data_IF_197568066513
#
_entry.id   IF_197568066513
#
_cell.length_a   1.000
_cell.length_b   1.000
_cell.length_c   1.000
_cell.angle_alpha   90.00
_cell.angle_beta   90.00
_cell.angle_gamma   90.00
#
_symmetry.space_group_name_H-M   'P 1'
#
loop_
_entity.id
_entity.type
_entity.pdbx_description
1 polymer ?
#
# COMPACT_ATOMS: atom_id res chain seq x y z
N UNK A 1 -1.24 12.31 -11.65
CA UNK A 1 -1.12 13.91 -11.51
C UNK A 1 -0.07 14.17 -12.27
N UNK A 2 -0.07 14.82 -13.31
CA UNK A 2 0.82 15.40 -14.41
C UNK A 2 2.48 15.90 -13.34
N UNK A 3 2.12 16.60 -12.31
CA UNK A 3 2.97 17.06 -11.71
C UNK A 3 4.13 16.58 -11.02
N UNK A 4 3.63 15.48 -10.72
CA UNK A 4 4.36 14.61 -9.55
C UNK A 4 5.18 13.62 -10.40
N UNK A 5 6.34 13.62 -10.25
CA UNK A 5 7.28 12.32 -10.74
C UNK A 5 8.17 11.54 -9.53
N UNK A 6 7.69 10.03 -9.75
CA UNK A 6 8.56 9.10 -8.87
C UNK A 6 9.86 9.86 -8.79
N UNK A 7 10.43 9.87 -9.41
CA UNK A 7 11.81 10.27 -8.89
C UNK A 7 12.74 8.74 -8.59
N UNK A 8 13.62 8.92 -7.86
CA UNK A 8 14.24 7.66 -7.05
C UNK A 8 12.96 6.62 -6.36
N UNK A 9 11.99 7.15 -6.20
CA UNK A 9 10.80 5.80 -5.62
C UNK A 9 10.93 5.16 -6.63
N UNK A 10 11.13 3.70 -5.69
CA UNK A 10 10.79 2.24 -6.41
C UNK A 10 9.86 1.21 -6.06
N UNK A 11 9.16 1.95 -5.03
CA UNK A 11 8.00 1.51 -3.51
C UNK A 11 7.42 0.11 -4.81
N UNK A 12 6.63 0.97 -5.95
CA UNK A 12 5.60 -0.26 -6.24
C UNK A 12 6.05 -1.18 -7.21
N UNK A 13 7.24 -0.51 -7.81
CA UNK A 13 7.80 -1.37 -8.65
C UNK A 13 8.38 -3.01 -7.70
N UNK A 14 8.73 -2.68 -6.67
CA UNK A 14 8.83 -3.80 -5.48
C UNK A 14 7.74 -4.62 -5.37
N UNK A 15 6.96 -3.78 -4.72
CA UNK A 15 5.98 -4.29 -3.90
C UNK A 15 4.81 -5.38 -4.64
N UNK A 16 4.28 -3.97 -5.61
CA UNK A 16 3.09 -4.65 -6.14
C UNK A 16 3.41 -5.91 -7.25
N UNK A 17 2.10 -6.85 -6.94
CA UNK A 17 2.09 -7.93 -8.20
C UNK A 17 1.61 -7.52 -9.33
N UNK A 18 2.17 -8.01 -10.51
CA UNK A 18 1.58 -7.82 -11.77
C UNK A 18 0.56 -9.31 -12.50
N UNK A 19 -0.11 -9.21 -12.67
CA UNK A 19 -0.72 -10.87 -13.08
C UNK A 19 -2.11 -10.19 -14.69
N UNK A 20 -0.54 -9.74 -15.73
CA UNK A 20 -0.84 -9.92 -16.81
C UNK A 20 -0.10 -10.73 -18.07
N UNK A 21 -1.47 -10.97 -19.30
CA UNK A 21 -0.66 -11.74 -20.57
C UNK A 21 0.60 -11.41 -20.90
N UNK A 22 0.89 -9.84 -20.80
CA UNK A 22 2.40 -9.34 -21.60
C UNK A 22 3.51 -9.36 -20.38
N UNK A 23 3.35 -9.29 -19.27
CA UNK A 23 4.00 -9.41 -18.01
C UNK A 23 3.48 -9.52 -16.88
N UNK A 24 4.20 -10.31 -16.25
CA UNK A 24 4.07 -11.20 -14.68
C UNK A 24 5.19 -10.99 -13.99
N UNK A 25 4.85 -10.36 -12.32
CA UNK A 25 5.68 -9.84 -11.49
C UNK A 25 5.22 -10.49 -9.76
N UNK A 26 6.16 -11.16 -9.30
CA UNK A 26 5.64 -11.72 -8.38
C UNK A 26 5.31 -10.13 -7.14
N UNK A 27 4.95 -10.28 -5.81
CA UNK A 27 4.83 -9.42 -4.87
C UNK A 27 6.11 -9.27 -3.86
N UNK A 28 6.64 -8.25 -3.64
CA UNK A 28 7.58 -8.11 -2.62
C UNK A 28 9.00 -8.31 -3.29
N UNK A 29 9.05 -8.57 -4.67
CA UNK A 29 10.16 -9.03 -6.01
C UNK A 29 10.63 -7.76 -6.68
N UNK A 30 11.60 -7.36 -6.73
CA UNK A 30 11.88 -6.09 -7.56
C UNK A 30 11.48 -6.49 -9.09
N UNK A 31 10.67 -5.46 -9.93
CA UNK A 31 10.99 -5.55 -10.96
C UNK A 31 12.01 -5.70 -11.63
N UNK A 32 12.02 -6.76 -12.90
CA UNK A 32 13.21 -7.12 -14.24
C UNK A 32 13.49 -6.14 -14.41
N UNK A 33 12.70 -4.90 -15.04
CA UNK A 33 13.13 -3.93 -15.78
C UNK A 33 13.47 -2.53 -14.72
N UNK A 34 13.53 -2.17 -13.34
CA UNK A 34 14.46 -1.42 -12.83
C UNK A 34 15.51 -1.68 -12.62
N UNK A 35 15.68 -0.59 -12.67
CA UNK A 35 17.35 0.49 -13.17
C UNK A 35 17.65 0.46 -11.41
N UNK A 36 19.30 -0.22 -11.67
CA UNK A 36 19.73 0.10 -10.26
C UNK A 36 19.68 1.32 -9.33
N UNK A 37 19.65 2.19 -10.31
CA UNK A 37 19.43 3.97 -9.38
C UNK A 37 17.77 3.94 -9.75
N UNK A 38 17.17 3.01 -9.35
CA UNK A 38 15.46 3.71 -9.92
C UNK A 38 15.18 4.00 -11.48
N UNK A 39 13.93 3.99 -11.48
CA UNK A 39 13.36 4.72 -13.28
C UNK A 39 13.54 2.70 -13.29
N UNK A 40 12.36 2.50 -15.08
CA UNK A 40 12.35 1.64 -15.30
C UNK A 40 12.90 1.56 -17.06
N UNK A 41 13.65 0.46 -17.21
CA UNK A 41 14.54 0.27 -18.59
C UNK A 41 13.95 0.06 -19.69
N UNK A 42 12.18 -0.30 -19.76
CA UNK A 42 11.49 -0.42 -20.95
C UNK A 42 9.93 1.08 -20.37
N UNK A 43 11.02 2.15 -20.33
CA UNK A 43 9.48 2.92 -19.67
C UNK A 43 8.69 3.33 -20.56
N UNK A 44 9.23 3.81 -21.82
CA UNK A 44 8.33 4.35 -22.84
C UNK A 44 7.13 3.11 -23.75
N UNK A 45 7.63 1.81 -23.36
CA UNK A 45 7.03 0.43 -23.74
C UNK A 45 6.43 -0.11 -22.05
N UNK A 46 6.39 0.26 -21.46
CA UNK A 46 5.77 -0.27 -20.46
C UNK A 46 4.54 -0.93 -20.62
N UNK A 47 4.22 -2.67 -19.77
CA UNK A 47 2.76 -2.55 -20.01
C UNK A 47 1.65 -1.69 -19.07
N UNK A 48 0.56 -1.77 -19.84
CA UNK A 48 -0.93 -0.88 -19.32
C UNK A 48 -1.01 -0.78 -18.05
N UNK A 49 -0.61 -1.93 -17.43
CA UNK A 49 -0.81 -1.78 -16.03
C UNK A 49 -0.16 -0.57 -14.89
N UNK A 50 1.17 -0.73 -15.59
CA UNK A 50 2.31 -0.11 -14.64
C UNK A 50 1.66 1.30 -15.62
N UNK A 51 1.33 1.66 -16.84
CA UNK A 51 1.41 3.15 -16.97
C UNK A 51 0.16 3.46 -16.94
N UNK A 52 -0.88 3.04 -16.37
CA UNK A 52 -1.97 3.35 -15.74
C UNK A 52 -2.49 3.74 -14.15
N UNK A 53 -1.07 2.94 -13.74
CA UNK A 53 -0.67 3.12 -12.26
C UNK A 53 -0.37 4.01 -11.43
N UNK A 54 -0.90 4.94 -10.67
CA UNK A 54 -0.57 5.53 -9.48
C UNK A 54 -0.86 5.59 -8.43
N UNK A 55 0.21 5.61 -7.27
CA UNK A 55 0.10 5.38 -5.76
C UNK A 55 -0.77 6.67 -5.42
N UNK A 56 -1.70 6.27 -4.18
CA UNK A 56 -1.94 7.89 -3.53
C UNK A 56 -1.48 8.95 -3.54
N UNK A 57 -0.03 9.33 -3.42
CA UNK A 57 1.02 10.63 -3.64
C UNK A 57 0.61 10.70 -5.23
N UNK A 58 0.61 10.23 -5.88
CA UNK A 58 0.68 10.20 -7.70
C UNK A 58 -0.37 10.50 -7.83
N UNK A 59 -1.63 10.27 -7.04
CA UNK A 59 -3.11 10.15 -7.43
C UNK A 59 -3.86 11.43 -6.84
N UNK A 60 -3.58 11.79 -5.87
CA UNK A 60 -3.82 13.28 -4.96
C UNK A 60 -3.39 14.16 -4.38
N UNK A 61 -3.58 15.31 -4.79
CA UNK A 61 -3.00 16.32 -4.01
C UNK A 61 -3.03 16.49 -2.67
N UNK A 62 -3.80 16.06 -1.92
CA UNK A 62 -3.82 15.94 -0.48
C UNK A 62 -2.80 15.90 0.12
N UNK A 63 -2.24 14.65 -0.49
CA UNK A 63 -1.02 14.04 0.29
C UNK A 63 0.56 14.77 0.03
N UNK A 64 1.09 15.27 1.27
CA UNK A 64 2.52 16.02 1.69
C UNK A 64 3.53 15.38 0.54
N UNK A 65 4.21 16.33 -0.01
CA UNK A 65 5.47 15.41 -0.68
C UNK A 65 6.50 15.15 0.10
N UNK A 66 6.57 14.67 1.14
CA UNK A 66 7.21 13.63 2.29
C UNK A 66 6.14 12.57 2.50
N UNK A 67 4.97 12.20 1.76
CA UNK A 67 4.43 11.11 1.79
C UNK A 67 4.40 10.17 0.74
N UNK A 68 6.13 10.97 -0.24
CA UNK A 68 6.40 9.78 -1.33
C UNK A 68 6.69 8.59 -0.67
N UNK A 69 5.95 7.07 -1.30
CA UNK A 69 6.41 5.90 -0.17
C UNK A 69 7.35 5.59 0.13
N UNK A 70 8.38 5.84 -0.54
CA UNK A 70 10.55 5.75 -0.02
C UNK A 70 10.35 6.67 1.24
N UNK A 71 9.63 7.78 1.47
CA UNK A 71 10.03 8.50 2.44
C UNK A 71 9.10 8.22 3.70
N UNK A 72 7.81 8.12 3.35
CA UNK A 72 7.13 7.93 4.11
C UNK A 72 6.72 6.27 4.83
N UNK A 73 7.47 5.56 4.07
CA UNK A 73 7.30 4.15 4.89
C UNK A 73 5.97 3.39 4.30
N UNK A 74 5.41 4.68 3.82
CA UNK A 74 3.90 3.58 3.52
C UNK A 74 3.72 3.88 1.87
N UNK A 75 3.19 2.83 1.55
CA UNK A 75 2.21 2.73 -0.10
C UNK A 75 0.97 2.83 0.17
N UNK A 76 0.25 4.12 -0.43
CA UNK A 76 -1.31 4.21 0.09
C UNK A 76 -1.78 4.10 -1.38
N UNK A 77 -2.66 3.63 -1.51
CA UNK A 77 -3.71 3.19 -2.72
C UNK A 77 -4.92 3.60 -2.48
N UNK A 78 -5.45 4.30 -3.41
CA UNK A 78 -7.16 4.71 -4.11
C UNK A 78 -7.60 3.57 -4.08
N UNK A 79 -8.90 2.60 -3.69
CA UNK A 79 -9.12 1.70 -4.15
C UNK A 79 -10.69 2.03 -3.91
N UNK A 80 -11.43 1.55 -5.49
CA UNK A 80 -12.94 1.18 -5.49
C UNK A 80 -13.67 -0.37 -5.13
N UNK A 81 -12.49 -0.86 -4.94
CA UNK A 81 -12.82 -2.06 -4.89
C UNK A 81 -12.60 -3.28 -3.82
N UNK A 82 -13.34 -4.21 -3.53
CA UNK A 82 -13.36 -4.91 -1.93
C UNK A 82 -14.06 -4.08 -0.31
N UNK A 83 -14.67 -3.12 -1.27
CA UNK A 83 -15.09 -2.46 -0.04
C UNK A 83 -16.61 -2.95 0.44
N UNK A 84 -16.74 -3.41 1.65
CA UNK A 84 -17.55 -3.65 2.31
C UNK A 84 -19.00 -2.97 2.22
N UNK A 85 -20.18 -3.46 1.96
CA UNK A 85 -21.69 -3.10 1.76
C UNK A 85 -21.96 -1.96 2.56
N UNK A 86 -21.28 -1.83 4.35
CA UNK A 86 -21.61 -0.97 5.12
C UNK A 86 -20.38 0.26 5.02
N UNK A 87 -19.66 0.43 3.78
CA UNK A 87 -19.11 2.06 3.59
C UNK A 87 -19.81 2.84 2.49
N UNK A 88 -21.04 3.88 2.90
CA UNK A 88 -21.37 4.21 1.57
C UNK A 88 -20.81 4.61 0.74
N UNK A 89 -19.83 5.51 1.07
CA UNK A 89 -18.31 5.78 -0.41
C UNK A 89 -18.08 5.20 -1.14
N UNK A 90 -18.16 3.86 -0.88
CA UNK A 90 -17.61 2.75 -2.16
C UNK A 90 -15.97 3.34 -2.92
N UNK A 91 -15.52 3.66 -1.80
CA UNK A 91 -14.15 4.61 -2.28
C UNK A 91 -13.40 4.15 -1.03
N UNK A 92 -12.34 3.90 -0.74
CA UNK A 92 -11.42 3.31 0.23
C UNK A 92 -9.92 3.58 0.37
N UNK A 93 -9.13 3.91 1.37
CA UNK A 93 -7.67 3.61 0.94
C UNK A 93 -7.17 2.50 1.62
N UNK A 94 -6.34 1.52 0.80
CA UNK A 94 -5.44 0.81 1.21
C UNK A 94 -4.14 1.27 1.61
N UNK A 95 -3.46 0.75 2.71
CA UNK A 95 -1.97 1.24 3.40
C UNK A 95 -1.20 -0.17 3.34
N UNK A 96 -0.20 -0.22 2.54
CA UNK A 96 0.71 -1.39 2.86
C UNK A 96 1.93 -0.75 3.50
N UNK A 97 1.91 -1.40 4.58
CA UNK A 97 3.44 -0.75 5.30
C UNK A 97 4.36 -1.21 4.97
N UNK A 98 5.56 -0.53 4.70
CA UNK A 98 7.01 -1.11 3.65
C UNK A 98 7.94 -0.99 5.04
N UNK A 99 8.44 0.40 5.71
CA UNK A 99 9.09 0.59 6.34
C UNK A 99 8.42 0.91 8.02
N UNK A 100 8.22 -0.04 8.82
CA UNK A 100 7.06 -0.03 9.98
C UNK A 100 7.99 1.26 11.15
N UNK A 101 9.28 1.44 10.81
CA UNK A 101 9.88 3.00 11.50
C UNK A 101 9.68 4.24 11.13
N UNK A 102 9.73 4.33 10.06
CA UNK A 102 9.38 5.71 9.46
C UNK A 102 7.88 5.69 9.18
N UNK A 103 6.84 4.83 9.06
CA UNK A 103 5.72 5.17 8.65
C UNK A 103 5.03 5.20 10.33
N UNK A 104 4.92 4.91 11.47
CA UNK A 104 4.93 4.97 12.74
C UNK A 104 5.25 6.51 13.48
N UNK A 105 6.50 6.40 13.10
CA UNK A 105 7.31 8.10 13.59
C UNK A 105 6.31 9.36 12.84
N UNK A 106 5.61 8.71 11.55
CA UNK A 106 5.27 10.10 10.74
C UNK A 106 3.45 10.29 11.73
N UNK A 107 3.45 11.24 12.44
CA UNK A 107 2.34 11.96 13.24
C UNK A 107 1.22 12.27 11.67
N UNK A 108 1.39 12.83 11.20
CA UNK A 108 0.30 13.29 10.31
C UNK A 108 -0.26 12.51 9.61
N UNK A 109 0.65 11.19 9.11
CA UNK A 109 -0.14 10.02 8.54
C UNK A 109 -0.84 9.25 9.63
N UNK A 110 -0.40 9.00 10.74
CA UNK A 110 -1.54 8.44 12.25
C UNK A 110 -2.31 9.32 11.90
N UNK A 111 -2.18 10.55 12.72
CA UNK A 111 -3.68 11.67 12.05
C UNK A 111 -4.54 11.69 11.19
N UNK A 112 -4.17 11.14 10.03
CA UNK A 112 -4.95 11.41 8.67
C UNK A 112 -5.41 9.76 8.88
N UNK A 113 -4.86 8.84 9.25
CA UNK A 113 -5.74 7.16 9.39
C UNK A 113 -6.82 7.43 10.57
N UNK A 114 -6.76 8.24 11.33
CA UNK A 114 -7.66 8.49 12.67
C UNK A 114 -8.84 9.76 11.78
N UNK A 115 -8.48 10.61 11.18
CA UNK A 115 -9.49 11.34 10.42
C UNK A 115 -10.39 10.38 9.25
N UNK A 116 -9.73 9.65 8.26
CA UNK A 116 -10.56 8.74 7.56
C UNK A 116 -11.44 7.55 7.98
N UNK A 117 -10.51 6.70 9.48
CA UNK A 117 -11.37 6.07 9.95
C UNK A 117 -12.90 7.19 10.58
N UNK A 118 -12.89 8.17 11.23
CA UNK A 118 -13.57 9.12 11.87
C UNK A 118 -14.84 9.60 11.10
N UNK A 119 -13.75 9.62 9.83
CA UNK A 119 -15.23 9.74 8.27
C UNK A 119 -15.65 9.02 8.25
N UNK A 120 -15.82 7.66 8.50
CA UNK A 120 -16.47 5.86 7.69
C UNK A 120 -16.03 6.23 6.60
N UNK A 121 -14.69 6.55 6.06
CA UNK A 121 -13.91 5.88 4.87
C UNK A 121 -13.42 4.72 5.18
N UNK A 122 -13.28 3.66 4.23
CA UNK A 122 -12.76 2.12 4.30
C UNK A 122 -11.00 2.58 4.15
N UNK A 123 -10.90 1.43 5.26
CA UNK A 123 -9.11 1.94 5.62
C UNK A 123 -9.08 0.65 5.54
N UNK A 124 -7.83 0.08 4.77
CA UNK A 124 -7.45 -1.12 5.14
C UNK A 124 -5.88 -0.80 5.39
N UNK A 125 -5.29 -1.74 6.17
CA UNK A 125 -3.70 -1.89 6.55
C UNK A 125 -3.15 -3.43 6.03
N UNK A 126 -2.32 -3.48 5.34
CA UNK A 126 -1.42 -4.57 4.64
C UNK A 126 -0.34 -4.33 5.27
N UNK A 127 0.48 -5.41 5.69
CA UNK A 127 1.78 -5.92 6.04
C UNK A 127 2.01 -7.46 5.67
N UNK A 128 3.23 -7.55 5.43
CA UNK A 128 3.79 -8.70 4.96
C UNK A 128 4.97 -8.23 3.54
N UNK A 129 6.07 -8.66 4.24
CA UNK A 129 7.02 -8.07 2.21
C UNK A 129 7.83 -9.15 2.36
N UNK A 130 7.79 -10.28 2.66
CA UNK A 130 8.35 -11.81 2.15
C UNK A 130 7.97 -11.37 0.61
N UNK A 131 9.63 -12.06 -0.29
CA UNK A 131 9.42 -12.01 -1.19
C UNK A 131 8.72 -13.40 -2.17
N UNK A 132 8.11 -12.66 -2.77
CA UNK A 132 6.96 -13.56 -3.64
C UNK A 132 5.55 -14.24 -2.90
N UNK A 133 5.54 -13.16 -1.44
CA UNK A 133 4.02 -13.87 -0.61
C UNK A 133 3.21 -12.67 -0.91
N UNK A 134 1.67 -11.92 -0.73
CA UNK A 134 1.15 -11.87 -0.34
C UNK A 134 0.80 -10.88 0.87
N UNK A 135 0.84 -9.92 0.82
CA UNK A 135 0.39 -9.28 2.33
C UNK A 135 -0.46 -9.72 2.87
N UNK A 136 -0.66 -9.66 4.28
CA UNK A 136 -2.13 -10.08 5.18
C UNK A 136 -2.55 -8.43 5.27
N UNK A 137 -3.86 -8.62 5.71
CA UNK A 137 -4.46 -7.35 5.14
C UNK A 137 -5.72 -7.35 6.53
N UNK A 138 -6.17 -6.21 7.07
CA UNK A 138 -7.48 -6.12 7.71
C UNK A 138 -7.87 -4.16 7.61
N UNK A 139 -9.24 -4.82 8.43
CA UNK A 139 -10.25 -2.95 7.85
C UNK A 139 -9.41 -2.46 9.09
N UNK A 140 -9.28 -1.33 9.25
CA UNK A 140 -8.87 -0.35 10.65
C UNK A 140 -9.63 0.13 11.36
N UNK A 141 -11.28 -0.03 10.45
CA UNK A 141 -12.12 1.03 11.01
C UNK A 141 -13.11 0.71 12.36
N UNK A 142 -13.04 -0.83 12.73
CA UNK A 142 -13.81 -0.87 13.41
C UNK A 142 -12.48 -1.24 15.00
N UNK A 143 -11.79 -1.67 14.47
CA UNK A 143 -10.56 -1.67 15.93
C UNK A 143 -9.68 -0.48 16.28
N UNK A 144 -9.94 0.72 15.39
CA UNK A 144 -9.04 1.85 15.70
C UNK A 144 -10.79 2.59 16.15
N UNK A 145 -11.39 2.62 15.96
CA UNK A 145 -12.39 3.40 16.91
C UNK A 145 -12.46 3.71 18.36
N UNK A 146 -11.68 2.80 18.99
CA UNK A 146 -12.04 3.35 20.52
C UNK A 146 -10.44 4.57 20.51
N UNK A 147 -9.52 3.83 19.78
CA UNK A 147 -8.35 4.69 20.02
C UNK A 147 -9.06 5.97 19.43
N UNK A 148 -9.58 6.61 18.22
CA UNK A 148 -10.03 7.39 17.82
C UNK A 148 -10.65 8.15 18.41
N UNK A 149 -11.40 7.33 19.29
CA UNK A 149 -12.06 8.51 20.56
C UNK A 149 -11.41 8.95 21.35
N UNK A 150 -10.15 8.24 21.91
CA UNK A 150 -9.30 8.78 22.98
C UNK A 150 -8.60 10.25 22.04
N UNK A 151 -8.14 9.83 20.87
CA UNK A 151 -8.07 11.49 19.88
C UNK A 151 -6.24 11.91 20.14
N UNK A 152 -5.78 10.60 20.74
CA UNK A 152 -4.78 10.82 20.88
C UNK A 152 -3.82 10.01 19.76
N UNK A 153 -2.55 10.34 19.18
CA UNK A 153 -1.24 9.83 18.19
C UNK A 153 -1.35 8.75 18.91
N UNK A 154 -0.46 8.49 20.14
CA UNK A 154 -0.04 7.08 20.76
C UNK A 154 -1.32 6.02 20.44
N UNK A 155 -2.57 6.28 21.24
CA UNK A 155 -3.19 5.31 21.00
C UNK A 155 -3.87 5.08 19.78
N UNK A 156 -3.88 5.59 18.43
CA UNK A 156 -3.80 5.22 17.34
C UNK A 156 -2.93 4.72 16.51
N UNK A 157 -1.36 4.70 17.03
CA UNK A 157 -0.38 4.28 16.47
C UNK A 157 -0.14 2.70 17.87
N UNK A 158 -0.36 3.20 18.61
CA UNK A 158 -0.14 1.41 19.71
C UNK A 158 -1.39 0.39 18.91
N UNK A 159 -2.35 0.97 18.83
CA UNK A 159 -3.12 -0.11 17.72
C UNK A 159 -2.59 -0.64 16.50
N UNK A 160 -2.46 0.18 15.69
CA UNK A 160 -1.83 -0.35 14.29
C UNK A 160 -0.57 -0.90 14.68
N UNK A 161 0.47 -0.57 15.60
CA UNK A 161 1.59 -1.22 15.88
C UNK A 161 1.22 -2.87 16.31
N UNK A 162 0.05 -3.28 17.00
CA UNK A 162 -0.39 -4.04 17.23
C UNK A 162 -0.94 -5.29 16.19
N UNK A 163 -1.84 -4.45 15.75
CA UNK A 163 -2.58 -5.08 13.96
C UNK A 163 -1.53 -5.68 13.59
N UNK A 164 0.09 -4.72 12.90
CA UNK A 164 1.14 -5.03 12.15
C UNK A 164 2.22 -6.60 13.00
N UNK A 165 1.97 -6.94 14.09
CA UNK A 165 2.01 -7.93 14.78
C UNK A 165 1.21 -9.05 14.70
N UNK A 166 -0.07 -9.19 14.91
CA UNK A 166 -0.97 -10.05 14.28
C UNK A 166 -0.88 -10.24 13.14
N UNK A 167 -0.54 -9.48 11.91
CA UNK A 167 -1.07 -9.09 10.31
C UNK A 167 0.56 -10.34 9.60
N UNK A 168 1.85 -9.48 10.75
CA UNK A 168 2.98 -10.63 10.57
C UNK A 168 2.78 -11.92 10.98
N UNK A 169 2.44 -12.60 11.52
CA UNK A 169 1.98 -13.69 11.94
C UNK A 169 0.85 -14.65 10.96
N UNK A 170 -0.21 -13.84 10.39
CA UNK A 170 -1.15 -13.93 9.78
C UNK A 170 -0.45 -15.25 8.76
N UNK A 171 -0.59 -16.40 8.59
CA UNK A 171 -0.26 -17.35 7.13
C UNK A 171 -0.89 -16.44 5.91
N UNK A 172 0.31 -15.75 4.75
CA UNK A 172 0.71 -15.37 3.71
C UNK A 172 0.15 -16.24 2.85
N UNK A 173 -0.35 -16.36 1.48
CA UNK A 173 -0.46 -16.89 0.34
C UNK A 173 0.97 -16.70 -0.68
N UNK A 174 1.32 -17.56 -0.64
CA UNK A 174 2.68 -17.70 -1.77
C UNK A 174 2.49 -17.82 -3.18
N UNK A 175 2.98 -16.84 -3.98
CA UNK A 175 2.77 -17.16 -5.30
C UNK A 175 4.02 -17.59 -6.08
N UNK A 176 3.50 -18.09 -7.65
CA UNK A 176 4.32 -18.61 -8.35
C UNK A 176 4.41 -17.94 -9.70
N UNK A 177 5.42 -17.95 -10.19
CA UNK A 177 4.41 -17.90 -11.82
C UNK A 177 4.64 -18.93 -12.62
N UNK A 178 3.75 -19.25 -13.25
CA UNK A 178 3.39 -20.46 -14.02
C UNK A 178 3.07 -20.60 -15.62
N UNK A 179 3.66 -20.85 -16.86
CA UNK A 179 2.78 -20.54 -18.20
C UNK A 179 2.76 -18.81 -18.04
N UNK A 180 3.40 -18.20 -17.93
CA UNK A 180 2.83 -16.52 -17.68
C UNK A 180 1.85 -16.14 -16.86
N UNK A 181 1.53 -17.24 -15.68
CA UNK A 181 0.34 -16.51 -15.02
C UNK A 181 0.87 -16.34 -13.47
N UNK A 182 0.43 -15.06 -12.79
CA UNK A 182 0.60 -15.58 -11.01
C UNK A 182 -0.25 -16.41 -10.70
N UNK A 183 -0.08 -17.83 -10.25
CA UNK A 183 -0.91 -18.54 -9.50
C UNK A 183 -0.65 -18.59 -7.67
N UNK A 184 -1.44 -18.85 -7.25
CA UNK A 184 -1.17 -19.20 -5.17
C UNK A 184 -1.64 -20.46 -5.38
N UNK A 185 -0.68 -20.55 -4.81
CA UNK A 185 -0.57 -22.04 -4.35
C UNK A 185 -1.37 -22.35 -3.15
#
# INVERSE_FOLDING_TARGET
MPNRECGDCTICCHHIPINQPDFVKLPNVNCEHLLKNGGCSIYQTRPATCAGWYCGWRHSEVFKDDWRPDKLGALIEISLKGIPNDFPAKEGIVIKIIDRQNALSNDDFMKFIAIMVSRGTAVTLSYGLEPGCSAASTFLNRVLKPAVEIGTKDAVMGVINQIMDDLEKFPKKKYRIEDGKLLTD
#
